data_IF_354188886328
#
_entry.id   IF_354188886328
#
_cell.length_a   1.000
_cell.length_b   1.000
_cell.length_c   1.000
_cell.angle_alpha   90.00
_cell.angle_beta   90.00
_cell.angle_gamma   90.00
#
_symmetry.space_group_name_H-M   'P 1'
#
loop_
_entity.id
_entity.type
_entity.pdbx_description
1 polymer ?
#
# COMPACT_ATOMS: atom_id res chain seq x y z
N UNK A 1 -13.49 -8.59 15.85
CA UNK A 1 -14.31 -10.26 15.14
C UNK A 1 -12.91 -10.64 14.32
N UNK A 2 -13.42 -12.15 14.03
CA UNK A 2 -11.94 -12.23 13.41
C UNK A 2 -12.12 -12.25 12.16
N UNK A 3 -11.03 -11.87 11.02
CA UNK A 3 -11.82 -11.50 9.47
C UNK A 3 -12.64 -11.73 8.56
N UNK A 4 -13.26 -11.27 7.92
CA UNK A 4 -14.07 -11.48 7.04
C UNK A 4 -13.62 -11.67 5.53
N UNK A 5 -14.04 -13.26 4.94
CA UNK A 5 -13.46 -13.51 3.84
C UNK A 5 -14.25 -12.76 2.84
N UNK A 6 -14.08 -12.08 1.63
CA UNK A 6 -14.33 -11.43 1.11
C UNK A 6 -14.57 -12.18 -0.51
N UNK A 7 -13.43 -13.16 -0.41
CA UNK A 7 -13.36 -13.71 -1.55
C UNK A 7 -12.62 -15.14 -1.40
N UNK A 8 -13.02 -16.09 -1.93
CA UNK A 8 -11.84 -17.45 -2.34
C UNK A 8 -12.44 -18.11 -3.08
N UNK A 9 -10.77 -18.81 -3.27
CA UNK A 9 -10.64 -19.88 -4.31
C UNK A 9 -9.82 -21.08 -4.07
N UNK A 10 -9.09 -21.92 -4.68
CA UNK A 10 -8.59 -22.93 -3.96
C UNK A 10 -7.28 -22.32 -3.90
N UNK A 11 -6.25 -21.25 -4.45
CA UNK A 11 -5.12 -20.85 -4.16
C UNK A 11 -5.37 -19.62 -4.11
N UNK A 12 -6.69 -18.52 -4.02
CA UNK A 12 -6.31 -17.50 -3.64
C UNK A 12 -7.68 -16.81 -2.46
N UNK A 13 -7.15 -15.56 -1.90
CA UNK A 13 -7.93 -15.36 -0.61
C UNK A 13 -8.14 -14.03 -0.39
N UNK A 14 -8.92 -13.06 -0.37
CA UNK A 14 -9.38 -11.78 0.22
C UNK A 14 -10.05 -11.63 1.28
N UNK A 15 -9.41 -11.38 2.17
CA UNK A 15 -9.66 -11.23 3.61
C UNK A 15 -9.98 -9.36 3.97
N UNK A 16 -11.43 -9.16 4.81
CA UNK A 16 -10.88 -7.88 5.28
C UNK A 16 -11.38 -8.13 6.81
N UNK A 17 -10.47 -7.21 7.54
CA UNK A 17 -10.15 -6.57 9.04
C UNK A 17 -10.45 -5.21 9.53
N UNK A 18 -12.09 -5.55 9.78
CA UNK A 18 -12.57 -3.80 10.80
C UNK A 18 -12.35 -4.23 12.47
N UNK A 19 -13.09 -3.04 12.54
CA UNK A 19 -13.42 -2.52 14.12
C UNK A 19 -12.28 -2.93 14.97
N UNK A 20 -11.07 -2.96 14.12
CA UNK A 20 -9.74 -3.08 14.99
C UNK A 20 -9.02 -1.55 15.77
N UNK A 21 -9.50 -0.83 15.57
CA UNK A 21 -9.13 0.71 16.10
C UNK A 21 -10.09 1.28 17.22
N UNK A 22 -9.54 1.70 18.05
CA UNK A 22 -10.51 2.08 19.58
C UNK A 22 -11.40 3.68 18.91
N UNK A 23 -12.56 3.24 19.47
CA UNK A 23 -13.60 4.82 19.58
C UNK A 23 -13.25 6.03 19.21
N UNK A 24 -12.52 6.01 19.78
CA UNK A 24 -11.32 7.83 20.29
C UNK A 24 -10.74 7.48 18.88
N UNK A 25 -10.27 6.46 17.75
CA UNK A 25 -9.43 7.09 16.71
C UNK A 25 -10.54 6.89 15.10
N UNK A 26 -10.64 7.97 14.45
CA UNK A 26 -10.33 6.71 13.12
C UNK A 26 -10.49 5.76 12.36
N UNK A 27 -11.75 5.19 12.39
CA UNK A 27 -11.73 3.42 11.84
C UNK A 27 -11.37 3.22 10.52
N UNK A 28 -9.90 2.32 10.25
CA UNK A 28 -9.10 2.65 9.08
C UNK A 28 -9.47 0.61 8.92
N UNK A 29 -10.09 0.35 7.56
CA UNK A 29 -9.83 -1.16 7.54
C UNK A 29 -8.36 -1.77 6.83
N UNK A 30 -8.16 -3.16 7.04
CA UNK A 30 -7.26 -3.56 7.00
C UNK A 30 -7.02 -4.73 6.13
N UNK A 31 -6.37 -5.14 4.91
CA UNK A 31 -6.93 -6.42 4.06
C UNK A 31 -5.36 -7.44 3.81
N UNK A 32 -6.05 -8.34 4.08
CA UNK A 32 -4.78 -9.89 3.69
C UNK A 32 -5.27 -10.40 2.40
N UNK A 33 -4.26 -10.43 1.57
CA UNK A 33 -4.78 -11.04 0.20
C UNK A 33 -3.86 -12.18 0.87
N UNK A 34 -4.00 -13.85 -0.03
CA UNK A 34 -3.38 -15.25 0.40
C UNK A 34 -3.35 -15.24 -1.15
N UNK A 35 -2.38 -15.83 -1.67
CA UNK A 35 -2.12 -16.32 -3.08
C UNK A 35 -1.00 -17.45 -2.78
N UNK A 36 -1.21 -18.73 -3.45
CA UNK A 36 -0.58 -19.82 -2.91
C UNK A 36 0.18 -20.03 -1.97
N UNK A 37 -0.41 -19.36 -0.60
CA UNK A 37 0.03 -19.52 0.64
C UNK A 37 1.13 -18.49 1.01
N UNK A 38 1.41 -17.97 -0.02
CA UNK A 38 1.77 -16.12 0.38
C UNK A 38 1.05 -15.09 0.56
N UNK A 39 1.57 -14.40 1.60
CA UNK A 39 0.32 -13.35 2.01
C UNK A 39 1.10 -11.65 1.32
N UNK A 40 0.23 -10.94 1.46
CA UNK A 40 0.09 -9.72 0.99
C UNK A 40 -0.62 -8.46 1.92
N UNK A 41 -0.21 -8.20 2.75
CA UNK A 41 -1.10 -6.98 3.71
C UNK A 41 -0.59 -5.58 3.25
N UNK A 42 -1.99 -5.25 2.83
CA UNK A 42 -2.49 -4.00 2.71
C UNK A 42 -2.59 -2.97 3.94
N UNK A 43 -2.12 -1.65 3.83
CA UNK A 43 -3.08 -1.07 4.90
C UNK A 43 -2.36 -0.84 6.11
N UNK A 44 -1.21 -1.80 6.59
CA UNK A 44 -0.96 -2.51 8.06
C UNK A 44 -2.00 -1.82 9.46
N UNK A 45 -2.15 -0.27 9.31
CA UNK A 45 -2.65 0.47 10.43
C UNK A 45 -1.76 1.06 11.03
N UNK A 46 -2.06 1.54 12.10
CA UNK A 46 -1.57 2.45 13.29
C UNK A 46 -1.16 1.35 14.48
N UNK A 47 0.08 1.76 15.35
CA UNK A 47 0.53 1.00 16.28
C UNK A 47 -0.62 0.39 17.09
N UNK A 48 -2.12 1.28 17.48
CA UNK A 48 -2.92 0.56 18.46
C UNK A 48 -3.39 -0.95 17.46
N UNK A 49 -3.62 -0.82 16.33
CA UNK A 49 -3.83 -1.82 15.74
C UNK A 49 -2.67 -3.07 15.48
N UNK A 50 -2.05 -2.85 15.45
CA UNK A 50 -1.02 -3.74 15.12
C UNK A 50 -1.06 -5.18 15.89
N UNK A 51 -1.20 -5.46 16.97
CA UNK A 51 -1.19 -6.38 18.13
C UNK A 51 -2.40 -7.38 17.62
N UNK A 52 -3.63 -6.42 17.73
CA UNK A 52 -5.05 -6.95 16.67
C UNK A 52 -5.28 -7.56 15.75
N UNK A 53 -4.76 -6.56 14.52
CA UNK A 53 -4.58 -7.23 13.21
C UNK A 53 -3.44 -8.70 13.27
N UNK A 54 -2.43 -8.59 13.95
CA UNK A 54 -1.64 -9.38 13.43
C UNK A 54 -2.50 -11.34 14.51
N UNK A 55 -2.64 -10.81 15.56
CA UNK A 55 -3.66 -12.20 16.33
C UNK A 55 -4.49 -12.66 15.10
N UNK A 56 -5.30 -11.47 14.33
CA UNK A 56 -6.12 -12.12 13.47
C UNK A 56 -6.15 -12.67 12.22
N UNK A 57 -4.79 -12.15 11.73
CA UNK A 57 -4.22 -12.78 10.65
C UNK A 57 -4.21 -14.25 10.51
N UNK A 58 -3.04 -14.38 11.90
CA UNK A 58 -2.46 -15.75 12.44
C UNK A 58 -3.53 -16.74 12.46
N UNK A 59 -4.75 -16.47 12.09
CA UNK A 59 -6.16 -17.36 12.44
C UNK A 59 -5.54 -18.12 10.84
N UNK A 60 -5.16 -17.41 9.56
CA UNK A 60 -5.46 -17.29 8.17
C UNK A 60 -4.06 -17.86 7.79
N UNK A 61 -3.05 -17.10 7.88
CA UNK A 61 -2.01 -17.15 7.56
C UNK A 61 -0.75 -17.32 8.46
N UNK A 62 0.12 -17.84 8.83
CA UNK A 62 1.21 -18.13 9.60
C UNK A 62 2.15 -16.43 9.08
N UNK A 63 2.84 -15.48 10.15
CA UNK A 63 3.25 -14.12 9.96
C UNK A 63 4.52 -14.45 9.05
N UNK A 64 5.04 -15.41 9.14
CA UNK A 64 6.57 -15.60 8.29
C UNK A 64 6.04 -15.72 6.91
N UNK A 65 4.38 -15.87 6.24
CA UNK A 65 4.47 -16.30 5.31
C UNK A 65 4.05 -15.05 4.41
N UNK A 66 3.93 -13.97 5.32
CA UNK A 66 3.60 -12.71 4.60
C UNK A 66 4.82 -11.50 3.84
N UNK A 67 4.73 -11.89 2.74
CA UNK A 67 6.03 -11.39 2.03
C UNK A 67 5.82 -10.12 1.67
N UNK A 68 4.26 -9.68 1.35
CA UNK A 68 4.51 -8.44 1.14
C UNK A 68 4.09 -7.17 2.04
N UNK A 69 4.08 -6.07 1.80
CA UNK A 69 3.25 -5.10 2.58
C UNK A 69 3.45 -4.27 1.72
N UNK A 70 1.86 -3.65 1.43
CA UNK A 70 1.77 -2.59 0.76
C UNK A 70 1.19 -1.34 1.49
N UNK A 71 1.37 0.37 0.98
CA UNK A 71 1.23 1.50 1.61
C UNK A 71 0.69 2.19 0.81
N UNK A 72 -0.75 2.36 0.85
CA UNK A 72 -0.84 2.93 -0.29
C UNK A 72 -0.85 4.59 -0.30
N UNK A 73 -0.48 5.04 1.22
CA UNK A 73 0.28 6.79 1.25
C UNK A 73 0.50 6.57 2.87
N UNK A 74 1.00 7.73 3.46
CA UNK A 74 1.69 8.11 4.38
C UNK A 74 1.26 8.11 5.74
N UNK A 75 0.08 8.31 6.25
CA UNK A 75 -0.85 9.13 7.28
C UNK A 75 -0.46 7.82 8.17
N UNK A 76 -0.46 8.10 9.67
CA UNK A 76 -0.57 7.31 10.60
C UNK A 76 -1.40 6.18 10.74
N UNK A 77 -2.13 5.74 10.13
CA UNK A 77 -3.64 4.90 10.31
C UNK A 77 -3.13 4.09 9.17
N UNK A 78 -2.10 4.06 8.40
CA UNK A 78 -1.51 3.34 7.55
C UNK A 78 -0.26 2.75 7.88
N UNK A 79 0.81 3.60 7.98
CA UNK A 79 2.14 3.37 8.04
C UNK A 79 2.54 2.89 9.35
N UNK A 80 2.09 3.75 10.43
CA UNK A 80 2.86 4.03 12.10
C UNK A 80 3.11 2.49 12.20
N UNK A 81 2.21 1.41 12.03
CA UNK A 81 2.96 0.02 12.70
C UNK A 81 4.06 -0.88 11.55
N UNK A 82 4.38 0.05 10.32
CA UNK A 82 5.42 -0.49 9.91
C UNK A 82 6.61 -1.75 10.28
N UNK A 83 7.10 -0.70 11.21
CA UNK A 83 8.21 -1.21 12.19
C UNK A 83 7.89 -2.44 12.91
N UNK A 84 6.69 -2.70 13.21
CA UNK A 84 6.66 -3.97 13.69
C UNK A 84 6.17 -4.92 12.88
N UNK A 85 5.55 -4.80 11.97
CA UNK A 85 5.48 -6.11 10.73
C UNK A 85 6.95 -6.24 9.91
N UNK A 86 7.62 -5.35 9.82
CA UNK A 86 8.88 -5.59 9.64
C UNK A 86 10.19 -6.71 10.02
N UNK A 87 9.51 -6.05 11.96
CA UNK A 87 10.63 -6.89 12.77
C UNK A 87 10.13 -8.47 12.98
N UNK A 88 8.99 -8.91 12.54
CA UNK A 88 8.11 -9.84 12.88
C UNK A 88 7.94 -10.78 11.79
N UNK A 89 8.47 -10.23 10.59
CA UNK A 89 8.13 -10.80 9.10
C UNK A 89 9.07 -10.55 8.40
N UNK A 90 9.49 -11.68 7.46
CA UNK A 90 10.64 -11.72 6.34
C UNK A 90 9.95 -10.32 4.80
N UNK A 91 9.00 -9.59 5.19
CA UNK A 91 8.06 -9.35 3.76
C UNK A 91 8.74 -7.79 3.99
N UNK A 92 8.89 -7.52 2.22
CA UNK A 92 9.19 -6.31 2.23
C UNK A 92 8.19 -5.21 1.49
N UNK A 93 8.29 -3.99 2.30
CA UNK A 93 7.52 -3.23 2.17
C UNK A 93 7.36 -1.77 0.53
N UNK A 94 6.44 -1.79 0.62
CA UNK A 94 6.28 -0.59 -0.96
C UNK A 94 5.30 0.30 -0.46
N UNK A 95 5.62 1.27 -1.29
CA UNK A 95 4.97 2.64 -0.66
C UNK A 95 5.20 3.67 -2.16
N UNK A 96 4.84 4.73 -1.96
CA UNK A 96 5.49 5.84 -3.31
C UNK A 96 6.42 6.52 -2.92
N UNK A 97 7.27 6.34 -4.11
CA UNK A 97 8.88 6.91 -3.11
C UNK A 97 8.16 8.57 -3.04
N UNK A 98 7.58 9.12 -3.77
CA UNK A 98 7.17 10.43 -2.97
C UNK A 98 7.27 10.49 -1.02
N UNK A 99 7.25 9.36 -0.54
CA UNK A 99 7.07 9.13 0.67
C UNK A 99 7.93 8.21 1.77
N UNK A 100 9.01 7.67 0.83
CA UNK A 100 10.06 6.73 1.47
C UNK A 100 10.57 7.75 2.26
N UNK A 101 10.99 8.80 2.33
CA UNK A 101 12.26 9.58 2.90
C UNK A 101 11.41 10.04 4.32
N UNK A 102 9.97 9.75 4.54
CA UNK A 102 9.48 10.25 5.50
C UNK A 102 8.73 8.99 6.59
N UNK A 103 8.89 8.07 5.86
CA UNK A 103 8.96 6.48 7.10
C UNK A 103 10.16 6.40 8.11
N UNK A 104 11.19 6.88 7.86
CA UNK A 104 12.00 6.93 8.98
C UNK A 104 11.24 7.43 10.58
N UNK A 105 10.31 8.71 10.58
CA UNK A 105 9.94 8.98 11.40
C UNK A 105 9.11 8.90 12.42
N UNK A 106 8.22 7.34 11.75
CA UNK A 106 7.50 6.66 12.38
C UNK A 106 8.19 5.50 13.40
N UNK A 107 9.65 5.89 13.69
CA UNK A 107 10.54 4.63 14.39
C UNK A 107 10.71 3.52 13.73
N UNK A 108 11.43 3.42 12.03
CA UNK A 108 11.65 2.56 11.32
C UNK A 108 13.38 2.43 11.45
N UNK A 109 13.45 0.96 12.26
CA UNK A 109 14.80 0.59 12.25
C UNK A 109 15.75 0.51 11.28
N UNK A 110 16.68 0.82 11.23
CA UNK A 110 18.34 1.22 10.52
C UNK A 110 18.35 -0.30 9.66
N UNK A 111 18.17 -1.38 10.45
CA UNK A 111 18.43 -2.83 9.98
C UNK A 111 17.29 -3.42 8.98
N UNK A 112 15.58 -2.93 8.65
CA UNK A 112 14.86 -2.93 7.93
C UNK A 112 14.73 -1.93 7.11
N UNK A 113 15.22 -1.09 6.93
CA UNK A 113 14.83 0.49 6.28
C UNK A 113 15.26 -0.62 4.52
N UNK A 114 16.20 -1.07 4.46
CA UNK A 114 16.01 -1.58 3.19
C UNK A 114 14.91 -2.41 2.80
N UNK A 115 14.16 -3.28 3.50
CA UNK A 115 13.13 -3.64 2.65
C UNK A 115 12.19 -2.96 2.37
N UNK A 116 11.96 -1.60 2.55
CA UNK A 116 10.81 -0.13 2.19
C UNK A 116 11.65 -0.22 0.89
N UNK A 117 10.89 -0.57 -0.10
CA UNK A 117 11.26 -0.32 -1.20
C UNK A 117 10.10 0.87 -2.50
N UNK A 118 10.62 1.54 -2.78
CA UNK A 118 9.56 2.19 -3.72
C UNK A 118 8.42 1.49 -4.44
N UNK A 119 7.25 1.31 -4.57
CA UNK A 119 6.54 0.96 -5.53
C UNK A 119 6.87 1.20 -7.10
N UNK A 120 7.52 0.40 -8.00
CA UNK A 120 8.07 0.61 -9.37
C UNK A 120 6.46 1.30 -9.62
N UNK A 121 6.52 2.00 -10.61
CA UNK A 121 5.90 2.19 -12.21
C UNK A 121 5.38 0.99 -12.90
N UNK A 122 4.19 0.14 -12.50
CA UNK A 122 3.79 -0.77 -13.46
C UNK A 122 3.74 0.23 -14.99
N UNK A 123 4.73 -0.01 -15.78
CA UNK A 123 5.21 0.69 -17.09
C UNK A 123 3.93 0.04 -17.59
N UNK A 124 1.96 0.46 -16.96
CA UNK A 124 1.48 1.13 -18.15
C UNK A 124 1.83 1.98 -19.23
N UNK A 125 1.51 1.35 -20.49
CA UNK A 125 2.00 1.80 -21.64
C UNK A 125 1.36 3.00 -22.13
N UNK A 126 0.73 3.80 -21.03
CA UNK A 126 0.09 5.03 -21.02
C UNK A 126 1.07 6.16 -21.06
N UNK A 127 1.96 5.50 -20.41
CA UNK A 127 3.22 6.97 -20.39
C UNK A 127 3.60 7.59 -22.11
N UNK A 128 3.87 6.78 -23.44
CA UNK A 128 3.62 7.15 -24.89
C UNK A 128 2.49 8.23 -25.22
N UNK A 129 1.11 7.46 -24.53
CA UNK A 129 -0.25 8.06 -24.84
C UNK A 129 -0.42 9.50 -24.14
N UNK A 130 -0.22 9.74 -23.25
CA UNK A 130 -0.14 10.62 -22.28
C UNK A 130 0.68 11.97 -22.98
N UNK A 131 1.51 11.58 -22.71
CA UNK A 131 2.59 12.56 -23.61
C UNK A 131 2.32 12.90 -25.19
N UNK A 132 2.04 12.22 -25.52
CA UNK A 132 1.46 12.30 -26.97
C UNK A 132 0.43 13.29 -26.83
N UNK A 133 -0.69 12.58 -25.89
CA UNK A 133 -1.81 13.95 -26.03
C UNK A 133 -1.49 15.23 -25.13
N UNK A 134 -0.62 15.22 -24.88
CA UNK A 134 -0.26 16.61 -23.71
C UNK A 134 0.32 17.49 -25.08
N UNK A 135 1.49 16.80 -25.90
CA UNK A 135 1.83 17.60 -27.28
C UNK A 135 0.81 18.10 -27.86
N UNK A 136 0.25 17.46 -28.54
CA UNK A 136 -1.49 17.69 -29.10
C UNK A 136 -1.74 18.40 -28.98
N UNK A 137 -2.24 18.38 -27.52
CA UNK A 137 -2.99 19.82 -26.99
C UNK A 137 -2.15 20.86 -26.95
N UNK A 138 -1.15 20.82 -26.72
CA UNK A 138 0.12 22.03 -26.53
C UNK A 138 -0.23 22.82 -27.94
N UNK A 139 0.50 21.99 -28.83
CA UNK A 139 0.00 22.29 -30.45
C UNK A 139 -1.11 22.87 -30.73
N UNK A 140 -2.43 22.09 -30.01
CA UNK A 140 -3.42 22.79 -30.89
C UNK A 140 -4.02 24.14 -30.39
N UNK A 141 -3.81 24.54 -28.75
CA UNK A 141 -3.58 25.79 -28.06
C UNK A 141 -2.44 26.97 -28.49
N UNK A 142 -1.26 26.64 -29.24
CA UNK A 142 0.03 27.29 -30.01
C UNK A 142 -0.56 27.99 -31.59
N UNK A 143 -1.73 27.05 -32.04
CA UNK A 143 -2.08 27.35 -33.21
C UNK A 143 -3.19 27.88 -33.17
N UNK A 144 -3.81 27.69 -32.36
CA UNK A 144 -5.58 28.75 -32.22
C UNK A 144 -4.97 29.98 -31.25
N UNK A 145 -3.82 30.73 -30.69
CA UNK A 145 -3.43 31.72 -30.15
C UNK A 145 -2.57 32.68 -31.90
N UNK A 146 -2.27 31.60 -32.46
CA UNK A 146 -1.83 32.20 -34.09
C UNK A 146 -2.50 32.77 -34.70
N UNK A 147 -4.21 32.66 -34.88
CA UNK A 147 -4.85 33.35 -35.77
C UNK A 147 -5.66 34.36 -35.27
N UNK A 148 -5.04 36.07 -35.24
CA UNK A 148 -5.94 36.84 -34.39
C UNK A 148 -5.57 38.32 -35.87
N UNK A 149 -5.09 37.90 -37.44
CA UNK A 149 -4.59 38.84 -38.41
C UNK A 149 -4.69 38.08 -39.94
N UNK A 150 -6.11 37.57 -40.26
CA UNK A 150 -6.29 38.17 -41.80
C UNK A 150 -7.56 38.11 -41.77
#
# INVERSE_FOLDING_TARGET
>A
MSGQVLFESEEHKVILFEELTPASAVQANQYLIIHKGDGMLLDPGGHKVFSLLQRDIAKFLPPKKIKYIFLSHQDPDIVASLNGWLLTTDAEAYISKLWLRFLPHFGLERHVEERVKQLQKIAIEAKEEIEAVERERTIELFNEELDPLI
#
